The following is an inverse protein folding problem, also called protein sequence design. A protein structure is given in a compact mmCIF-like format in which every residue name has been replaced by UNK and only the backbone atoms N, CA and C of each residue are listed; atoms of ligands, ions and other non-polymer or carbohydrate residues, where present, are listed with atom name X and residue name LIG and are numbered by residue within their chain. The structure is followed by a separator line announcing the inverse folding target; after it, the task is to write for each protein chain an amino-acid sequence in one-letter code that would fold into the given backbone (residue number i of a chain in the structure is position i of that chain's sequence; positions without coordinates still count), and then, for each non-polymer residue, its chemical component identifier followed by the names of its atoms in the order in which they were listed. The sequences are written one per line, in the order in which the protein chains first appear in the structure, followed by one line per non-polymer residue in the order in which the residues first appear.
data_IF_250486386617
#
_entry.id   IF_250486386617
#
_cell.length_a   1.000
_cell.length_b   1.000
_cell.length_c   1.000
_cell.angle_alpha   90.00
_cell.angle_beta   90.00
_cell.angle_gamma   90.00
#
_symmetry.space_group_name_H-M   'P 1'
#
loop_
_entity.id
_entity.type
_entity.pdbx_description
1 polymer ?
#
# COMPACT_ATOMS: atom_id res chain seq x y z
N UNK A 1 -32.67 -62.23 -15.65
CA UNK A 1 -32.42 -60.62 -15.10
C UNK A 1 -32.96 -61.36 -13.46
N UNK A 2 -31.91 -61.61 -12.87
CA UNK A 2 -31.63 -61.44 -11.06
C UNK A 2 -31.77 -60.01 -10.71
N UNK A 3 -32.34 -60.09 -10.17
CA UNK A 3 -32.76 -58.31 -9.73
C UNK A 3 -31.87 -58.22 -8.65
N UNK A 4 -31.08 -56.71 -8.38
CA UNK A 4 -29.96 -55.99 -7.60
C UNK A 4 -30.61 -56.33 -6.15
N UNK A 5 -31.96 -56.69 -5.91
CA UNK A 5 -32.31 -57.34 -4.81
C UNK A 5 -31.70 -58.65 -4.30
N UNK A 6 -31.63 -58.91 -4.82
CA UNK A 6 -31.20 -60.67 -4.33
C UNK A 6 -29.65 -60.61 -3.77
N UNK A 7 -28.74 -59.47 -4.45
CA UNK A 7 -27.32 -59.04 -4.59
C UNK A 7 -27.51 -58.40 -3.56
N UNK A 8 -27.85 -57.71 -2.94
CA UNK A 8 -28.25 -56.74 -1.73
C UNK A 8 -28.57 -57.57 -0.42
N UNK A 9 -29.72 -58.78 -0.61
CA UNK A 9 -29.59 -59.60 0.62
C UNK A 9 -28.82 -60.31 1.13
N UNK A 10 -28.01 -60.55 0.12
CA UNK A 10 -26.42 -62.08 0.43
C UNK A 10 -25.30 -61.08 0.94
N UNK A 11 -25.64 -59.68 0.30
CA UNK A 11 -24.44 -59.04 1.05
C UNK A 11 -25.05 -58.52 2.49
N UNK A 12 -25.96 -58.40 3.23
CA UNK A 12 -26.28 -58.24 3.76
C UNK A 12 -26.21 -59.23 5.26
N UNK A 13 -26.23 -60.56 4.98
CA UNK A 13 -26.42 -61.60 5.23
C UNK A 13 -25.09 -61.52 6.48
N UNK A 14 -23.64 -61.30 5.60
CA UNK A 14 -22.69 -61.66 6.05
C UNK A 14 -22.27 -60.41 6.87
N UNK A 15 -23.12 -59.40 7.05
CA UNK A 15 -22.47 -58.33 8.51
C UNK A 15 -22.14 -58.87 9.46
N UNK A 16 -22.00 -59.69 10.08
CA UNK A 16 -21.47 -59.92 11.48
C UNK A 16 -21.44 -58.35 12.56
N UNK A 17 -22.72 -57.90 12.94
CA UNK A 17 -22.29 -56.68 14.05
C UNK A 17 -22.07 -57.04 15.48
N UNK A 18 -20.61 -56.49 15.57
CA UNK A 18 -19.55 -56.76 17.02
C UNK A 18 -20.22 -56.54 17.95
N UNK A 19 -20.56 -57.44 18.84
CA UNK A 19 -21.71 -57.95 19.89
C UNK A 19 -20.95 -56.32 20.68
N UNK A 20 -21.89 -55.31 20.77
CA UNK A 20 -21.29 -53.97 21.82
C UNK A 20 -21.52 -54.74 23.26
N UNK A 21 -20.24 -54.78 23.61
CA UNK A 21 -19.98 -55.11 24.97
C UNK A 21 -20.30 -53.93 25.98
N UNK A 22 -21.55 -53.79 27.00
CA UNK A 22 -21.96 -52.72 28.03
C UNK A 22 -20.88 -52.55 28.59
N UNK A 23 -20.56 -51.22 28.12
CA UNK A 23 -19.47 -50.39 29.05
C UNK A 23 -19.73 -50.53 30.05
N UNK A 24 -18.47 -50.93 31.10
CA UNK A 24 -18.31 -51.02 32.36
C UNK A 24 -18.61 -49.67 32.99
N UNK A 25 -19.25 -49.37 34.32
CA UNK A 25 -19.97 -48.28 35.15
C UNK A 25 -18.39 -46.98 34.88
N UNK A 26 -17.28 -47.94 35.43
CA UNK A 26 -15.87 -47.51 35.29
C UNK A 26 -15.35 -46.44 33.95
N UNK A 27 -16.16 -47.40 33.35
CA UNK A 27 -15.25 -46.63 31.77
C UNK A 27 -16.39 -45.70 30.80
N UNK A 28 -18.38 -45.71 31.56
CA UNK A 28 -18.75 -44.74 31.55
C UNK A 28 -18.55 -43.31 32.25
N UNK A 29 -17.76 -43.69 33.36
CA UNK A 29 -17.59 -42.34 34.21
C UNK A 29 -16.53 -41.51 33.84
N UNK A 30 -15.46 -42.63 33.27
CA UNK A 30 -13.92 -41.94 32.70
C UNK A 30 -14.41 -41.55 31.47
N UNK A 31 -15.21 -42.11 30.45
CA UNK A 31 -15.56 -41.40 29.18
C UNK A 31 -16.55 -40.04 29.72
N UNK A 32 -16.79 -39.92 30.33
CA UNK A 32 -17.81 -38.74 31.03
C UNK A 32 -17.21 -37.52 31.18
N UNK A 33 -16.31 -37.85 32.25
CA UNK A 33 -15.17 -36.82 32.69
C UNK A 33 -14.01 -36.54 31.59
N UNK A 34 -13.67 -37.41 30.46
CA UNK A 34 -13.15 -36.72 29.83
C UNK A 34 -13.65 -35.99 28.43
N UNK A 35 -14.88 -36.57 28.21
CA UNK A 35 -16.04 -35.57 27.55
C UNK A 35 -15.76 -33.78 28.26
N UNK A 36 -16.49 -34.13 29.51
CA UNK A 36 -16.40 -32.86 30.52
C UNK A 36 -15.05 -31.88 29.93
N UNK A 37 -14.19 -32.55 30.48
CA UNK A 37 -12.71 -31.75 30.27
C UNK A 37 -12.87 -31.27 28.57
N UNK A 38 -12.94 -31.92 27.96
CA UNK A 38 -12.11 -32.01 26.66
C UNK A 38 -13.25 -30.90 25.91
N UNK A 39 -14.51 -31.02 26.38
CA UNK A 39 -15.55 -29.54 26.39
C UNK A 39 -15.11 -28.32 26.71
N UNK A 40 -14.69 -27.90 27.90
CA UNK A 40 -13.92 -27.22 29.07
C UNK A 40 -12.56 -26.48 28.05
N UNK A 41 -12.12 -27.61 27.82
CA UNK A 41 -10.44 -27.29 27.27
C UNK A 41 -10.97 -26.56 26.36
N UNK A 42 -11.60 -26.74 25.25
CA UNK A 42 -12.41 -26.03 23.59
C UNK A 42 -12.78 -25.06 24.12
N UNK A 43 -13.58 -24.74 25.18
CA UNK A 43 -14.57 -23.63 25.22
C UNK A 43 -13.14 -22.63 25.95
N UNK A 44 -12.19 -23.24 26.72
CA UNK A 44 -11.23 -22.22 27.24
C UNK A 44 -10.38 -22.32 26.26
N UNK A 45 -9.67 -22.65 24.97
CA UNK A 45 -8.75 -22.38 24.11
C UNK A 45 -9.68 -21.34 23.24
N UNK A 46 -11.04 -21.74 22.90
CA UNK A 46 -11.64 -20.65 22.04
C UNK A 46 -11.52 -19.13 22.72
N UNK A 47 -12.10 -19.43 24.34
CA UNK A 47 -11.80 -17.65 24.90
C UNK A 47 -11.11 -17.25 24.77
N UNK A 48 -9.39 -18.08 24.69
CA UNK A 48 -8.25 -17.71 25.06
C UNK A 48 -7.65 -17.17 23.74
N UNK A 49 -8.10 -18.11 22.90
CA UNK A 49 -7.68 -17.60 21.27
C UNK A 49 -8.46 -16.06 20.96
N UNK A 50 -9.56 -16.31 21.39
CA UNK A 50 -10.17 -14.78 20.76
C UNK A 50 -10.18 -13.64 21.17
N UNK A 51 -9.20 -13.75 22.52
CA UNK A 51 -9.59 -12.14 22.91
C UNK A 51 -7.25 -12.01 23.04
N UNK A 52 -6.94 -12.99 22.91
CA UNK A 52 -5.43 -12.66 22.84
C UNK A 52 -5.09 -11.87 21.48
N UNK A 53 -5.22 -10.75 22.11
CA UNK A 53 -3.76 -9.92 20.75
C UNK A 53 -3.03 -9.45 21.57
N UNK A 54 -1.98 -10.24 20.89
CA UNK A 54 -0.62 -10.16 21.32
C UNK A 54 0.22 -8.92 20.25
N UNK A 55 -0.83 -8.21 20.06
CA UNK A 55 -0.57 -6.78 18.99
C UNK A 55 -1.06 -6.01 19.18
N UNK A 56 -0.67 -4.80 19.44
CA UNK A 56 -1.79 -3.35 19.64
C UNK A 56 -1.52 -2.89 17.94
N UNK A 57 -2.14 -3.73 17.08
CA UNK A 57 -3.21 -2.99 15.92
C UNK A 57 -4.30 -3.07 16.11
N UNK A 58 -4.54 -1.36 15.83
CA UNK A 58 -6.09 -0.77 15.42
C UNK A 58 -6.95 -1.85 14.48
N UNK A 59 -7.79 -2.22 15.44
CA UNK A 59 -9.08 -3.03 14.67
C UNK A 59 -10.04 -3.46 15.77
N UNK A 60 -11.20 -3.56 15.29
CA UNK A 60 -12.48 -3.79 15.90
C UNK A 60 -12.21 -5.21 16.56
N UNK A 61 -12.48 -5.62 17.96
CA UNK A 61 -12.44 -6.68 18.45
C UNK A 61 -13.90 -7.51 18.18
N UNK A 62 -14.19 -8.64 17.82
CA UNK A 62 -15.31 -9.74 17.16
C UNK A 62 -16.12 -9.92 19.02
N UNK A 63 -17.46 -9.51 18.83
CA UNK A 63 -18.43 -8.93 19.95
C UNK A 63 -18.70 -10.04 21.05
N UNK A 64 -17.13 -11.10 21.05
CA UNK A 64 -17.45 -12.02 21.97
C UNK A 64 -16.53 -12.04 23.17
N UNK A 65 -16.25 -10.72 23.36
CA UNK A 65 -15.61 -10.83 24.50
C UNK A 65 -16.15 -9.47 25.89
N UNK A 66 -16.05 -9.74 26.70
CA UNK A 66 -17.10 -9.08 28.11
C UNK A 66 -16.66 -7.87 28.07
N UNK A 67 -17.18 -6.75 28.09
CA UNK A 67 -16.70 -5.64 28.26
C UNK A 67 -15.95 -4.65 26.91
N UNK A 68 -16.28 -5.26 25.74
CA UNK A 68 -16.30 -4.65 24.39
C UNK A 68 -17.25 -3.21 24.03
N UNK A 69 -17.21 -2.42 24.32
CA UNK A 69 -17.97 -1.18 24.34
C UNK A 69 -17.52 -0.51 22.19
N UNK A 70 -18.75 -0.65 21.75
CA UNK A 70 -17.93 0.21 20.34
C UNK A 70 -19.51 0.81 20.04
N UNK A 71 -19.56 1.90 19.83
CA UNK A 71 -20.13 2.61 18.84
C UNK A 71 -19.21 3.54 17.95
N UNK A 72 -18.41 3.32 16.73
CA UNK A 72 -17.97 4.14 15.75
C UNK A 72 -19.47 4.85 14.63
N UNK A 73 -20.40 4.68 15.24
CA UNK A 73 -21.73 5.16 14.56
C UNK A 73 -22.15 7.09 14.86
N UNK A 74 -21.93 7.00 16.53
CA UNK A 74 -22.44 8.34 16.93
C UNK A 74 -23.45 8.40 17.11
N UNK A 75 -24.09 6.99 17.66
CA UNK A 75 -25.48 6.99 18.82
C UNK A 75 -25.31 7.39 19.90
N UNK A 76 -26.14 7.79 20.79
CA UNK A 76 -25.86 8.05 21.97
C UNK A 76 -25.81 6.63 22.33
N UNK A 77 -25.40 6.52 24.12
CA UNK A 77 -24.97 5.56 24.43
C UNK A 77 -25.78 5.29 25.61
N UNK A 78 -26.55 4.15 25.46
CA UNK A 78 -27.90 4.00 25.80
C UNK A 78 -27.64 2.96 27.07
N UNK A 79 -27.98 3.06 28.47
CA UNK A 79 -27.34 2.35 30.01
C UNK A 79 -28.78 1.19 29.70
N UNK A 80 -28.79 -0.10 30.63
CA UNK A 80 -29.75 -1.03 30.52
C UNK A 80 -31.19 -0.45 30.31
N UNK A 81 -30.98 0.29 31.17
CA UNK A 81 -32.46 1.72 31.72
C UNK A 81 -32.84 2.74 31.10
N UNK A 82 -32.37 2.73 29.49
CA UNK A 82 -32.72 3.57 28.44
C UNK A 82 -32.62 5.26 28.56
N UNK A 83 -31.44 5.08 29.86
CA UNK A 83 -31.00 6.28 29.90
C UNK A 83 -29.88 6.82 29.30
N UNK A 84 -29.56 8.18 28.74
CA UNK A 84 -28.77 8.52 28.05
C UNK A 84 -27.04 8.70 29.10
N UNK A 85 -25.57 7.74 28.45
CA UNK A 85 -24.96 7.87 29.87
C UNK A 85 -24.09 9.18 29.67
N UNK A 86 -23.72 9.88 30.65
CA UNK A 86 -22.82 10.95 30.59
C UNK A 86 -21.79 10.94 30.52
N UNK A 87 -21.12 11.13 29.09
CA UNK A 87 -19.61 11.09 28.62
C UNK A 87 -19.23 11.63 29.13
N UNK A 88 -19.48 12.26 30.50
CA UNK A 88 -18.17 13.64 31.18
C UNK A 88 -17.07 12.82 32.15
N UNK A 89 -17.16 11.61 31.64
CA UNK A 89 -16.66 10.61 33.00
C UNK A 89 -15.83 9.90 32.01
N UNK A 90 -15.59 9.68 31.02
CA UNK A 90 -14.77 9.07 29.91
C UNK A 90 -13.36 9.73 30.11
N UNK A 91 -12.03 8.76 30.62
CA UNK A 91 -10.95 9.14 30.04
C UNK A 91 -11.07 9.63 28.28
N UNK A 92 -10.22 11.12 28.11
CA UNK A 92 -9.93 11.33 27.50
C UNK A 92 -9.72 10.42 26.31
N UNK A 93 -10.32 10.14 25.06
CA UNK A 93 -9.77 9.20 24.10
C UNK A 93 -8.30 10.02 23.80
N UNK A 94 -7.04 8.62 23.65
CA UNK A 94 -6.17 9.39 23.63
C UNK A 94 -6.13 9.82 21.60
N UNK A 95 -5.65 10.97 21.89
CA UNK A 95 -5.52 12.00 20.61
C UNK A 95 -4.59 11.58 19.89
N UNK A 96 -5.01 10.45 19.19
CA UNK A 96 -3.78 10.00 17.89
C UNK A 96 -3.59 10.51 16.96
N UNK A 97 -2.94 12.10 17.37
CA UNK A 97 -2.90 13.59 16.33
C UNK A 97 -1.21 12.37 15.65
N UNK A 98 -1.49 12.60 14.15
CA UNK A 98 -0.58 12.38 13.63
C UNK A 98 0.74 12.52 13.77
N UNK A 99 1.77 11.74 14.47
CA UNK A 99 3.25 12.83 14.59
C UNK A 99 3.44 14.25 13.71
N UNK A 100 3.67 14.96 14.31
CA UNK A 100 3.43 16.89 13.62
C UNK A 100 5.02 16.21 13.17
N UNK A 101 5.06 16.53 11.43
CA UNK A 101 6.13 15.85 10.60
C UNK A 101 6.49 17.06 10.60
N UNK A 102 7.55 17.38 11.64
CA UNK A 102 8.59 18.44 11.32
C UNK A 102 9.27 18.66 10.25
N UNK A 103 8.97 19.44 9.00
CA UNK A 103 9.94 19.33 7.65
C UNK A 103 11.37 19.91 8.40
N UNK A 104 12.06 20.05 7.66
CA UNK A 104 13.21 20.38 7.89
C UNK A 104 13.57 21.57 7.07
N UNK A 105 13.27 23.26 8.30
CA UNK A 105 13.72 24.37 7.90
C UNK A 105 14.87 24.57 7.79
N UNK A 106 14.71 25.14 6.10
CA UNK A 106 15.97 25.79 5.01
C UNK A 106 16.72 26.99 6.19
N UNK A 107 18.10 27.02 6.14
CA UNK A 107 18.48 28.11 6.66
C UNK A 107 18.73 29.42 6.13
N UNK A 108 18.10 29.65 4.65
CA UNK A 108 18.43 30.07 3.64
C UNK A 108 20.13 30.50 2.94
N UNK A 109 20.95 29.96 3.56
CA UNK A 109 21.97 29.80 3.23
C UNK A 109 22.72 28.54 2.35
N UNK A 110 22.39 27.83 3.30
CA UNK A 110 23.15 26.54 3.06
C UNK A 110 22.71 25.90 1.56
N UNK A 111 23.12 25.02 0.80
CA UNK A 111 23.41 24.40 -0.92
C UNK A 111 21.84 23.61 -0.64
N UNK A 112 20.65 23.68 -1.24
CA UNK A 112 19.65 22.42 -0.63
C UNK A 112 19.87 21.58 -2.62
N UNK A 113 19.93 20.05 -2.32
CA UNK A 113 19.69 19.57 -3.14
C UNK A 113 18.08 18.34 -2.95
N UNK A 114 17.03 18.68 -4.06
CA UNK A 114 15.75 18.05 -4.36
C UNK A 114 15.71 17.20 -5.51
N UNK A 115 14.95 15.86 -5.13
CA UNK A 115 15.11 15.34 -6.11
C UNK A 115 13.45 15.74 -6.53
N UNK A 116 13.23 15.12 -7.94
CA UNK A 116 12.14 15.47 -8.73
C UNK A 116 12.34 13.76 -9.14
N UNK A 117 10.53 13.55 -8.95
CA UNK A 117 10.40 11.92 -9.56
C UNK A 117 8.95 12.70 -9.98
N UNK A 118 9.32 12.00 -11.77
CA UNK A 118 7.69 12.13 -12.48
C UNK A 118 7.41 10.63 -12.26
N UNK A 119 6.28 10.88 -11.94
CA UNK A 119 5.56 9.37 -11.60
C UNK A 119 4.78 9.22 -12.82
N UNK A 120 4.00 7.84 -13.01
CA UNK A 120 3.72 7.37 -14.56
C UNK A 120 1.99 8.04 -14.55
N UNK A 121 1.85 7.59 -13.14
CA UNK A 121 0.09 8.17 -12.79
C UNK A 121 -1.04 7.27 -13.27
N UNK A 122 -1.09 6.14 -12.75
CA UNK A 122 -2.46 5.13 -13.13
C UNK A 122 -2.43 4.31 -12.35
N UNK A 123 -3.36 4.49 -11.64
CA UNK A 123 -3.92 2.92 -10.77
C UNK A 123 -4.45 1.90 -11.71
N UNK A 124 -3.83 1.66 -12.91
CA UNK A 124 -4.07 0.29 -13.79
C UNK A 124 -3.78 -0.55 -12.92
N UNK A 125 -4.16 -1.68 -12.62
CA UNK A 125 -4.17 -2.84 -12.08
C UNK A 125 -3.52 -3.63 -13.13
N UNK A 126 -2.30 -4.04 -12.70
CA UNK A 126 -1.84 -5.04 -14.13
C UNK A 126 -0.52 -4.46 -14.91
N UNK A 127 0.06 -3.80 -14.49
CA UNK A 127 1.18 -3.56 -14.52
C UNK A 127 2.71 -3.62 -13.85
N UNK A 128 3.40 -4.25 -13.79
CA UNK A 128 4.75 -4.85 -13.43
C UNK A 128 4.90 -3.48 -12.33
N UNK A 129 4.92 -1.87 -12.38
CA UNK A 129 5.18 -1.01 -11.10
C UNK A 129 3.89 -0.03 -11.59
N UNK A 130 2.61 0.20 -11.09
CA UNK A 130 1.84 1.44 -10.72
C UNK A 130 1.84 2.83 -10.51
N UNK A 131 3.22 2.47 -9.60
CA UNK A 131 3.95 3.58 -9.31
C UNK A 131 5.27 3.45 -9.39
N UNK A 132 5.83 3.16 -10.62
CA UNK A 132 7.27 3.57 -10.91
C UNK A 132 7.60 5.16 -10.78
N UNK A 133 8.80 5.09 -10.86
CA UNK A 133 9.23 6.89 -11.23
C UNK A 133 9.93 6.71 -12.88
N UNK A 134 9.06 7.58 -13.68
CA UNK A 134 9.34 7.47 -15.09
C UNK A 134 10.70 8.65 -15.01
N UNK A 135 10.93 9.67 -14.27
CA UNK A 135 11.89 10.71 -14.78
C UNK A 135 12.20 10.69 -13.13
N UNK A 136 13.77 10.78 -13.14
CA UNK A 136 14.36 10.85 -11.57
C UNK A 136 15.27 12.03 -12.32
N UNK A 137 15.39 13.24 -11.38
CA UNK A 137 16.01 14.57 -11.88
C UNK A 137 17.00 14.65 -10.43
N UNK A 138 17.82 14.76 -10.02
CA UNK A 138 18.45 15.62 -8.83
C UNK A 138 18.84 16.75 -8.96
N UNK A 139 18.08 17.81 -8.55
CA UNK A 139 18.13 19.55 -8.45
C UNK A 139 19.40 19.49 -7.14
N UNK A 140 20.16 20.75 -7.71
CA UNK A 140 21.13 21.55 -6.73
C UNK A 140 21.10 22.53 -6.70
N UNK A 141 20.77 23.49 -5.56
CA UNK A 141 21.03 24.94 -5.87
C UNK A 141 21.50 25.29 -4.61
N UNK A 142 22.53 26.70 -4.75
CA UNK A 142 23.30 27.24 -3.94
C UNK A 142 23.22 28.17 -4.11
N UNK A 143 22.70 29.04 -3.20
CA UNK A 143 22.50 30.41 -2.97
C UNK A 143 23.52 31.30 -2.35
N UNK A 144 24.71 30.32 -2.04
CA UNK A 144 25.71 31.81 -2.10
C UNK A 144 26.68 31.86 -3.13
N UNK A 145 26.85 31.07 -4.10
CA UNK A 145 27.12 31.14 -5.44
C UNK A 145 26.50 31.97 -6.49
N UNK A 146 24.83 31.65 -6.65
CA UNK A 146 23.74 31.54 -6.99
C UNK A 146 23.79 30.97 -8.42
N UNK A 147 24.45 29.64 -8.20
CA UNK A 147 24.31 28.61 -9.04
C UNK A 147 23.21 27.19 -8.62
N UNK A 148 22.61 26.92 -9.86
CA UNK A 148 22.07 25.33 -10.50
C UNK A 148 22.40 24.78 -10.55
N UNK A 149 21.95 23.28 -10.46
CA UNK A 149 22.88 22.28 -11.66
C UNK A 149 21.88 21.30 -11.33
N UNK A 150 21.79 20.60 -12.43
CA UNK A 150 20.64 19.57 -13.05
C UNK A 150 20.88 18.37 -13.49
N UNK A 151 21.08 17.70 -12.83
CA UNK A 151 21.73 15.46 -12.84
C UNK A 151 19.98 14.44 -13.17
N UNK A 152 20.01 14.17 -14.71
CA UNK A 152 19.36 13.21 -14.70
C UNK A 152 19.48 12.27 -14.33
N UNK A 153 19.26 11.02 -13.93
CA UNK A 153 19.24 9.78 -13.22
C UNK A 153 18.93 8.75 -14.11
N UNK A 154 19.06 7.99 -14.78
CA UNK A 154 18.76 6.80 -15.94
C UNK A 154 17.67 6.25 -14.73
N UNK A 155 16.57 5.51 -15.36
CA UNK A 155 15.66 4.99 -14.37
C UNK A 155 16.11 3.45 -14.00
N UNK A 156 16.92 3.01 -14.71
CA UNK A 156 17.20 1.83 -15.18
C UNK A 156 18.50 1.17 -14.10
N UNK A 157 19.17 2.31 -13.93
CA UNK A 157 20.37 2.42 -12.91
C UNK A 157 20.46 1.44 -12.20
N UNK A 158 21.09 0.21 -11.91
CA UNK A 158 21.46 -0.60 -10.92
C UNK A 158 22.36 -0.55 -9.89
N UNK A 159 21.38 -0.42 -9.20
CA UNK A 159 21.73 0.72 -7.16
C UNK A 159 21.39 -0.65 -6.22
N UNK A 160 22.24 -0.18 -5.33
CA UNK A 160 22.10 -0.99 -3.92
C UNK A 160 20.59 -0.14 -3.25
N UNK A 161 19.23 -0.62 -3.26
CA UNK A 161 18.08 -0.04 -2.13
C UNK A 161 18.25 -0.07 -0.77
N UNK A 162 18.13 0.63 0.22
CA UNK A 162 18.47 0.25 1.48
C UNK A 162 17.68 -0.67 1.56
N UNK A 163 17.47 -1.88 2.20
CA UNK A 163 16.38 -2.63 2.80
C UNK A 163 16.18 -3.68 1.99
N UNK A 164 15.96 -3.83 0.63
CA UNK A 164 16.09 -4.32 -0.61
C UNK A 164 17.06 -4.80 -1.60
N UNK A 165 17.85 -4.96 -1.50
CA UNK A 165 19.44 -5.17 -2.17
C UNK A 165 19.29 -4.26 -3.12
N UNK A 166 20.52 -5.18 -4.01
CA UNK A 166 20.44 -4.57 -5.15
C UNK A 166 19.14 -4.71 -6.56
N UNK A 167 18.90 -3.28 -7.45
CA UNK A 167 17.53 -3.83 -8.00
C UNK A 167 17.64 -2.13 -9.10
N UNK A 168 17.11 -1.72 -10.05
CA UNK A 168 16.49 -0.68 -10.53
C UNK A 168 16.18 0.42 -10.01
N UNK A 169 16.97 1.50 -9.85
CA UNK A 169 16.60 2.83 -8.91
C UNK A 169 15.24 3.00 -8.80
N UNK A 170 14.64 3.10 -10.03
CA UNK A 170 13.11 3.08 -10.01
C UNK A 170 12.07 2.24 -9.34
N UNK A 171 12.40 1.09 -8.94
CA UNK A 171 11.73 0.15 -8.08
C UNK A 171 11.96 0.55 -6.48
N UNK A 172 12.58 1.50 -6.08
CA UNK A 172 12.98 2.18 -4.39
C UNK A 172 11.49 2.46 -4.45
N UNK A 173 11.42 3.24 -5.65
CA UNK A 173 9.42 3.76 -5.07
C UNK A 173 8.77 3.25 -4.58
N UNK A 174 8.23 1.76 -4.91
CA UNK A 174 7.00 1.26 -5.27
C UNK A 174 8.01 -0.11 -3.87
N UNK A 175 8.79 -0.21 -3.56
CA UNK A 175 9.67 -1.24 -2.37
C UNK A 175 9.00 -0.38 -1.41
N UNK A 176 9.35 1.05 -1.51
CA UNK A 176 9.24 2.01 -0.21
C UNK A 176 7.43 1.83 -0.06
N UNK A 177 6.65 2.00 -0.80
CA UNK A 177 5.51 2.21 -0.96
C UNK A 177 4.98 0.67 -0.17
N UNK A 178 5.11 -0.44 -1.14
CA UNK A 178 5.02 -1.74 -0.68
C UNK A 178 4.99 -1.77 0.76
N UNK A 179 5.85 -1.90 1.18
CA UNK A 179 6.52 -2.01 2.50
C UNK A 179 5.63 -1.21 3.46
N UNK A 180 5.35 -0.11 3.21
CA UNK A 180 4.66 0.58 4.01
C UNK A 180 5.90 1.53 5.02
N UNK A 181 6.69 1.89 4.84
CA UNK A 181 7.63 2.55 5.41
C UNK A 181 7.61 3.74 5.71
N UNK A 182 8.37 4.02 7.49
CA UNK A 182 8.20 5.40 7.38
C UNK A 182 8.97 6.60 6.31
N UNK A 183 7.99 7.49 5.51
CA UNK A 183 8.25 8.40 4.55
C UNK A 183 7.76 7.63 3.17
N UNK A 184 7.09 6.31 3.12
CA UNK A 184 6.23 5.89 1.87
C UNK A 184 7.13 5.63 0.88
N UNK A 185 7.44 5.40 0.07
CA UNK A 185 7.98 5.28 -1.39
C UNK A 185 8.73 6.80 -2.21
N UNK A 186 8.48 7.86 -1.62
CA UNK A 186 9.38 8.60 -1.86
C UNK A 186 10.41 8.93 -0.70
N UNK A 187 10.26 8.51 0.24
CA UNK A 187 11.71 8.03 1.63
C UNK A 187 12.58 7.73 1.31
N UNK A 188 12.13 6.01 0.99
CA UNK A 188 13.08 5.03 0.14
C UNK A 188 13.87 5.57 -1.14
N UNK A 189 13.23 6.45 -2.13
CA UNK A 189 13.77 6.60 -3.06
C UNK A 189 14.65 7.97 -2.84
N UNK A 190 14.53 9.08 -1.95
CA UNK A 190 15.42 9.82 -1.32
C UNK A 190 16.53 9.10 -1.27
N UNK A 191 16.38 8.22 -0.31
CA UNK A 191 17.21 7.76 0.30
C UNK A 191 18.54 6.92 -0.51
N UNK A 192 18.08 6.13 -1.35
CA UNK A 192 18.67 5.41 -2.30
C UNK A 192 19.37 6.45 -3.15
N UNK A 193 18.88 7.48 -4.12
CA UNK A 193 19.59 8.52 -4.98
C UNK A 193 20.57 8.94 -4.20
N UNK A 194 20.25 9.72 -2.62
CA UNK A 194 21.10 10.20 -1.75
C UNK A 194 22.88 9.10 -1.30
N UNK A 195 22.33 7.82 -1.69
CA UNK A 195 23.44 6.98 -1.11
C UNK A 195 24.19 6.53 -2.60
N UNK A 196 23.64 7.03 -3.16
CA UNK A 196 24.16 6.24 -5.21
C UNK A 196 24.73 7.77 -5.63
N UNK A 197 24.59 8.63 -5.60
CA UNK A 197 24.92 9.91 -5.61
C UNK A 197 26.06 10.49 -4.90
N UNK A 198 26.18 10.18 -3.45
CA UNK A 198 26.85 10.86 -2.11
C UNK A 198 26.54 11.83 -1.87
N UNK A 199 25.06 12.36 -2.05
CA UNK A 199 24.99 13.86 -1.93
C UNK A 199 23.51 13.81 -0.87
N UNK A 200 24.10 14.61 0.44
CA UNK A 200 22.42 14.42 1.25
C UNK A 200 21.28 15.66 0.13
N UNK A 201 20.19 14.15 0.50
CA UNK A 201 19.10 14.94 -0.37
C UNK A 201 17.94 15.69 0.76
N UNK A 202 17.42 16.65 0.38
CA UNK A 202 16.35 17.17 1.59
C UNK A 202 15.55 17.54 1.63
N UNK A 203 14.83 17.29 0.12
CA UNK A 203 13.26 17.82 -0.53
C UNK A 203 13.06 16.84 -1.68
N UNK A 204 12.23 16.58 -1.96
CA UNK A 204 11.71 16.14 -3.14
C UNK A 204 10.36 16.47 -3.65
N UNK A 205 10.40 16.88 -5.33
CA UNK A 205 9.31 17.21 -5.83
C UNK A 205 8.49 16.01 -6.33
N UNK A 206 7.17 15.40 -6.21
CA UNK A 206 6.97 14.44 -7.31
C UNK A 206 5.37 15.17 -8.14
N UNK A 207 5.74 15.17 -9.25
CA UNK A 207 4.46 15.33 -10.04
C UNK A 207 4.23 13.91 -11.31
N UNK A 208 2.94 14.35 -11.39
CA UNK A 208 2.06 12.73 -11.90
C UNK A 208 2.14 13.67 -13.43
N UNK A 209 1.32 12.87 -14.39
CA UNK A 209 1.24 13.27 -15.64
C UNK A 209 0.19 14.46 -15.96
N UNK A 210 -1.09 14.36 -14.94
CA UNK A 210 -1.91 14.98 -14.62
C UNK A 210 -1.43 16.64 -14.24
N UNK A 211 -0.50 16.33 -13.32
CA UNK A 211 -0.20 18.66 -12.98
C UNK A 211 0.65 18.53 -13.52
N UNK A 212 1.80 18.09 -14.09
CA UNK A 212 2.57 18.28 -15.76
C UNK A 212 1.85 18.93 -16.52
N UNK A 213 0.63 18.29 -16.99
CA UNK A 213 -0.27 18.85 -18.31
C UNK A 213 -1.16 19.98 -18.15
N UNK A 214 -1.87 20.16 -16.50
CA UNK A 214 -2.17 21.28 -15.94
C UNK A 214 -1.04 22.69 -15.73
N UNK A 215 -0.15 22.26 -14.93
CA UNK A 215 1.27 23.05 -14.97
C UNK A 215 1.22 23.64 -16.39
N UNK A 216 1.82 23.09 -17.53
CA UNK A 216 2.29 23.47 -18.44
C UNK A 216 1.20 24.41 -18.91
N UNK A 217 -0.27 23.82 -19.32
CA UNK A 217 -1.22 24.76 -19.29
C UNK A 217 -1.18 26.18 -18.72
N UNK A 218 -1.11 26.24 -17.59
CA UNK A 218 -1.07 27.24 -16.96
C UNK A 218 -0.20 28.42 -16.90
N UNK A 219 1.22 28.15 -17.33
CA UNK A 219 1.93 28.94 -18.09
C UNK A 219 1.86 29.28 -19.26
N UNK A 220 0.85 28.89 -20.09
CA UNK A 220 0.50 28.89 -21.55
C UNK A 220 0.92 28.26 -22.23
N UNK A 221 1.36 27.19 -22.11
CA UNK A 221 2.37 26.36 -22.91
C UNK A 221 3.64 26.65 -23.11
N UNK A 222 4.24 25.91 -23.83
CA UNK A 222 5.72 25.77 -24.26
C UNK A 222 6.87 25.87 -25.44
N UNK A 223 7.37 26.87 -26.14
CA UNK A 223 7.93 26.62 -27.19
C UNK A 223 8.60 25.60 -27.65
N UNK A 224 8.95 24.68 -28.37
CA UNK A 224 10.10 24.10 -28.67
C UNK A 224 10.39 23.82 -30.04
N UNK A 225 11.99 23.82 -29.81
CA UNK A 225 12.53 24.01 -31.73
C UNK A 225 12.33 22.16 -31.88
N UNK A 226 12.58 21.91 -33.14
CA UNK A 226 12.36 20.46 -33.69
C UNK A 226 12.97 20.60 -34.99
N UNK A 227 14.11 20.15 -34.93
CA UNK A 227 15.05 19.79 -36.16
C UNK A 227 14.74 18.54 -37.34
N UNK A 228 13.72 18.11 -35.97
CA UNK A 228 13.42 16.39 -36.70
C UNK A 228 12.06 16.33 -37.14
N UNK A 229 11.62 15.74 -37.88
CA UNK A 229 9.79 15.17 -37.99
C UNK A 229 9.21 14.39 -36.99
N UNK A 230 9.03 14.53 -35.73
CA UNK A 230 8.58 13.57 -34.89
C UNK A 230 7.04 13.38 -35.02
N UNK A 231 6.44 12.25 -34.72
CA UNK A 231 5.01 11.27 -34.67
C UNK A 231 5.57 11.06 -33.01
N UNK A 232 4.27 12.48 -32.37
CA UNK A 232 4.18 11.82 -31.08
C UNK A 232 2.75 11.75 -30.80
N UNK A 233 2.71 10.69 -29.67
CA UNK A 233 1.44 9.55 -28.98
C UNK A 233 0.83 10.56 -27.50
N UNK A 234 0.33 11.47 -27.65
CA UNK A 234 -0.06 11.99 -26.44
C UNK A 234 -1.00 11.08 -25.30
N UNK A 235 -1.21 10.01 -26.01
CA UNK A 235 -2.63 8.72 -25.47
C UNK A 235 -2.13 7.72 -25.07
N UNK A 236 -0.64 7.57 -25.91
CA UNK A 236 -0.55 6.16 -25.68
C UNK A 236 -1.03 5.16 -26.62
N UNK A 237 -2.31 5.52 -27.03
CA UNK A 237 -3.24 3.96 -27.56
C UNK A 237 -3.04 4.27 -29.27
N UNK A 238 -2.17 4.90 -29.64
CA UNK A 238 -2.16 5.09 -31.09
C UNK A 238 -2.91 5.45 -31.82
N UNK A 239 -4.03 5.91 -31.12
CA UNK A 239 -5.22 6.57 -32.35
C UNK A 239 -4.98 8.73 -32.63
N UNK A 240 -4.62 9.20 -31.57
CA UNK A 240 -4.60 10.44 -30.97
C UNK A 240 -2.91 11.13 -31.76
N UNK A 241 -2.29 10.58 -32.46
CA UNK A 241 -0.77 10.92 -33.01
C UNK A 241 -0.86 12.36 -33.45
N UNK A 242 0.07 13.17 -33.11
CA UNK A 242 0.17 14.51 -33.59
C UNK A 242 1.51 14.39 -34.52
N UNK A 243 1.79 15.27 -35.24
CA UNK A 243 3.15 15.21 -35.68
C UNK A 243 3.76 17.00 -35.80
N UNK A 244 5.19 17.05 -35.53
CA UNK A 244 5.70 18.12 -35.23
C UNK A 244 6.57 18.19 -36.67
N UNK A 245 5.79 18.61 -37.62
CA UNK A 245 6.65 18.84 -38.88
C UNK A 245 8.08 19.37 -38.08
N UNK A 246 9.16 18.79 -39.43
CA UNK A 246 10.85 19.22 -39.46
C UNK A 246 10.46 21.00 -39.42
N UNK A 247 11.57 21.05 -38.55
CA UNK A 247 12.27 22.87 -39.20
C UNK A 247 11.44 23.42 -38.16
N UNK A 248 11.95 23.91 -36.96
CA UNK A 248 11.09 25.12 -36.48
C UNK A 248 10.48 25.28 -35.16
N UNK A 249 10.30 26.31 -34.67
CA UNK A 249 9.41 26.97 -33.36
C UNK A 249 8.07 26.29 -33.64
N UNK A 250 7.84 25.23 -32.23
CA UNK A 250 6.05 25.08 -32.36
C UNK A 250 5.98 25.26 -30.37
N UNK A 251 4.85 25.89 -30.53
CA UNK A 251 3.62 25.67 -29.65
C UNK A 251 3.22 24.71 -28.83
N UNK A 252 3.96 24.11 -27.71
CA UNK A 252 2.60 22.80 -27.14
C UNK A 252 2.07 23.42 -26.03
N UNK A 253 1.02 22.77 -25.72
CA UNK A 253 0.08 22.79 -24.82
C UNK A 253 0.48 21.47 -24.06
N UNK A 254 -0.05 21.64 -22.39
CA UNK A 254 0.57 20.49 -21.83
C UNK A 254 0.41 18.75 -22.34
N UNK A 255 -0.73 18.64 -22.94
CA UNK A 255 -0.87 17.52 -23.42
C UNK A 255 0.37 16.79 -24.34
N UNK A 256 0.59 17.75 -25.37
CA UNK A 256 1.76 17.92 -26.37
C UNK A 256 3.01 18.07 -25.89
N UNK A 257 3.36 18.49 -25.03
CA UNK A 257 4.48 18.92 -24.41
C UNK A 257 4.86 17.24 -23.61
N UNK A 258 3.71 16.80 -23.24
CA UNK A 258 3.73 15.66 -22.44
C UNK A 258 4.02 14.45 -22.94
N UNK A 259 2.92 14.56 -24.35
CA UNK A 259 4.00 13.93 -25.43
C UNK A 259 5.27 13.56 -25.82
N UNK A 260 5.63 14.98 -25.95
CA UNK A 260 7.33 15.24 -26.39
C UNK A 260 7.77 14.90 -25.04
N UNK A 261 7.96 14.94 -23.81
CA UNK A 261 8.61 14.34 -22.94
C UNK A 261 8.83 12.59 -22.66
N UNK A 262 8.02 11.68 -23.56
CA UNK A 262 7.84 10.49 -23.01
C UNK A 262 9.16 10.13 -24.92
N UNK A 263 9.03 10.90 -25.55
CA UNK A 263 9.94 10.26 -26.76
C UNK A 263 11.49 9.79 -26.24
#
# INVERSE_FOLDING_TARGET
MKTILDVLKDSLKNVKFPKLQRPSVRQMIFWGVMLVFTVGLFFFARSFTACWRLTSLSGIPPSACPGAVVDPLGTPIVNDKGTPVDTSSLPPTPDLAAPVVQYPQWDGGSRINVVFFGLRGGDIAGEDCPQCTDTIILLTVDPVTKTAGMLSIPRDMWVNIPGFGFSRINTAWTDGEGAKLPGGGPGLAMKTVSQFIGVPVQYYIQVDFETFVSFINMIGGIDIYSDEKLVLDPIGSGTDKFVITCCGMRHLDGKRALAYSKK
#
